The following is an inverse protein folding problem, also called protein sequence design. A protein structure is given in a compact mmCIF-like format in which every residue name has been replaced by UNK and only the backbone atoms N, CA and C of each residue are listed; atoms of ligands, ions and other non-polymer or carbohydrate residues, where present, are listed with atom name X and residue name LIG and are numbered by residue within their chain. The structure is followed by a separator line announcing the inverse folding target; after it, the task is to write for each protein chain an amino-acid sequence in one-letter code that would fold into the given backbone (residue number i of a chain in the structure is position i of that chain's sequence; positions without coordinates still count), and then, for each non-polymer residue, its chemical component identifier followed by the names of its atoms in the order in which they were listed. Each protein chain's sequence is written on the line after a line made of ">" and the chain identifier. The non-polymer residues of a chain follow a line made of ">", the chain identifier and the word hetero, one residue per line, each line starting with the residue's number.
data_IF_254959765597
#
_entry.id   IF_254959765597
#
_cell.length_a   1.000
_cell.length_b   1.000
_cell.length_c   1.000
_cell.angle_alpha   90.00
_cell.angle_beta   90.00
_cell.angle_gamma   90.00
#
_symmetry.space_group_name_H-M   'P 1'
#
loop_
_entity.id
_entity.type
_entity.pdbx_description
1 polymer ?
#
# COMPACT_ATOMS: atom_id res chain seq x y z
N UNK A 1 -9.94 8.82 1.23
CA UNK A 1 -9.21 8.21 2.82
C UNK A 1 -8.68 7.28 2.82
N UNK A 2 -9.08 5.74 2.69
CA UNK A 2 -8.31 5.23 3.27
C UNK A 2 -6.59 4.81 2.21
N UNK A 3 -6.89 4.85 0.68
CA UNK A 3 -5.75 5.21 -0.35
C UNK A 3 -4.26 6.15 -0.22
N UNK A 4 -4.64 6.85 1.18
CA UNK A 4 -3.66 7.43 1.20
C UNK A 4 -2.79 7.10 2.57
N UNK A 5 -3.58 6.64 3.08
CA UNK A 5 -3.09 5.88 4.47
C UNK A 5 -2.28 4.71 4.10
N UNK A 6 -3.16 3.90 3.25
CA UNK A 6 -2.45 2.76 2.55
C UNK A 6 -1.09 3.45 2.16
N UNK A 7 -0.92 4.08 0.98
CA UNK A 7 0.11 4.90 0.62
C UNK A 7 1.05 5.09 1.54
N UNK A 8 0.75 6.05 2.47
CA UNK A 8 2.17 6.49 3.22
C UNK A 8 2.88 4.62 4.65
N UNK A 9 1.40 3.93 4.79
CA UNK A 9 2.03 2.97 5.27
C UNK A 9 3.08 1.82 4.64
N UNK A 10 2.55 1.50 3.16
CA UNK A 10 3.79 1.52 2.29
C UNK A 10 5.06 1.85 2.21
N UNK A 11 5.28 3.43 2.00
CA UNK A 11 6.41 3.98 1.90
C UNK A 11 7.04 4.18 2.76
N UNK A 12 6.46 4.12 3.86
CA UNK A 12 7.06 5.17 5.06
C UNK A 12 7.43 4.02 5.96
N UNK A 13 6.39 3.36 6.49
CA UNK A 13 6.48 2.37 7.82
C UNK A 13 6.80 1.11 7.24
N UNK A 14 6.54 0.75 6.31
CA UNK A 14 7.22 -0.72 5.51
C UNK A 14 8.27 -0.71 5.87
N UNK A 15 8.65 0.38 4.82
CA UNK A 15 10.46 0.11 4.90
C UNK A 15 11.20 0.81 6.44
N UNK A 16 10.55 1.27 7.03
CA UNK A 16 10.95 1.51 8.54
C UNK A 16 11.31 0.38 9.66
N UNK A 17 10.01 -0.52 9.10
CA UNK A 17 10.01 -1.87 10.04
C UNK A 17 10.35 -2.76 9.06
N UNK A 18 11.48 -2.61 7.73
CA UNK A 18 12.45 -3.56 7.69
C UNK A 18 13.69 -2.82 7.87
N UNK A 19 13.69 -2.04 7.95
CA UNK A 19 15.13 -1.31 8.84
C UNK A 19 15.43 -1.37 10.00
N UNK A 20 14.60 -0.97 11.33
CA UNK A 20 14.73 -1.21 12.14
C UNK A 20 14.40 -2.74 13.25
N UNK A 21 13.42 -3.60 12.15
CA UNK A 21 13.39 -4.98 13.37
C UNK A 21 14.07 -6.18 12.81
N UNK A 22 13.85 -6.38 11.40
CA UNK A 22 14.46 -7.16 10.25
C UNK A 22 16.41 -6.97 10.10
N UNK A 23 16.94 -6.05 10.52
CA UNK A 23 18.29 -5.83 10.01
C UNK A 23 18.80 -6.15 8.50
N UNK A 24 17.82 -5.59 7.89
CA UNK A 24 17.50 -5.94 6.22
C UNK A 24 18.83 -5.44 5.42
N UNK A 25 19.70 -6.34 4.68
CA UNK A 25 20.54 -5.93 3.76
C UNK A 25 20.44 -4.76 2.68
N UNK A 26 20.99 -4.14 1.87
CA UNK A 26 20.90 -3.38 0.91
C UNK A 26 20.33 -3.61 -0.22
N UNK A 27 20.42 -5.13 -0.49
CA UNK A 27 19.56 -5.44 -1.71
C UNK A 27 17.83 -5.75 -1.32
N UNK A 28 17.66 -6.45 -0.08
CA UNK A 28 16.42 -6.60 0.14
C UNK A 28 15.81 -5.28 0.35
N UNK A 29 16.19 -3.94 0.85
CA UNK A 29 15.80 -2.59 1.21
C UNK A 29 15.38 -2.20 0.01
N UNK A 30 16.42 -2.23 -1.32
CA UNK A 30 16.01 -1.79 -2.13
C UNK A 30 14.73 -2.64 -3.01
N UNK A 31 14.77 -3.99 -3.03
CA UNK A 31 14.06 -4.97 -3.46
C UNK A 31 12.66 -4.37 -3.23
N UNK A 32 12.05 -4.15 -1.59
CA UNK A 32 11.11 -3.66 -1.17
C UNK A 32 10.32 -2.31 -1.67
N UNK A 33 11.80 -1.33 -2.02
CA UNK A 33 11.25 0.12 -2.46
C UNK A 33 10.68 -0.31 -4.02
N UNK A 34 12.01 -0.88 -4.46
CA UNK A 34 11.39 -1.32 -5.94
C UNK A 34 9.67 -1.84 -6.37
N UNK A 35 9.21 -2.58 -5.51
CA UNK A 35 7.93 -3.15 -5.37
C UNK A 35 6.89 -2.20 -6.12
N UNK A 36 6.56 -0.98 -6.03
CA UNK A 36 5.65 -0.49 -6.25
C UNK A 36 5.68 -0.14 -7.65
N UNK A 37 7.32 -0.12 -7.74
CA UNK A 37 7.37 -0.03 -9.52
C UNK A 37 7.47 -0.98 -10.42
N UNK A 38 6.95 -2.09 -9.93
CA UNK A 38 6.51 -3.83 -10.33
C UNK A 38 4.58 -3.38 -10.74
N UNK A 39 4.77 -3.23 -9.49
CA UNK A 39 3.16 -2.97 -9.70
C UNK A 39 2.43 -1.84 -10.85
N UNK A 40 3.43 -1.28 -10.98
CA UNK A 40 2.84 0.05 -11.90
C UNK A 40 3.37 -0.74 -13.47
N UNK A 41 4.50 -1.55 -13.54
CA UNK A 41 4.99 -2.52 -14.68
C UNK A 41 4.04 -3.96 -14.95
N UNK A 42 3.13 -3.57 -14.19
CA UNK A 42 2.20 -5.18 -14.28
C UNK A 42 1.12 -4.55 -14.32
N UNK A 43 0.41 -2.88 -13.99
CA UNK A 43 -0.84 -2.36 -14.41
C UNK A 43 -1.52 -2.82 -15.34
N UNK A 44 -0.89 -2.48 -16.80
CA UNK A 44 -1.43 -2.89 -17.79
C UNK A 44 -1.43 -4.23 -18.57
N UNK A 45 -1.28 -4.96 -17.60
CA UNK A 45 -1.33 -6.69 -17.82
C UNK A 45 -2.71 -7.24 -17.02
N UNK A 46 -2.62 -6.76 -16.08
CA UNK A 46 -3.44 -6.67 -15.03
C UNK A 46 -5.54 -6.22 -15.50
N UNK A 47 -5.02 -4.95 -16.25
CA UNK A 47 -5.93 -4.61 -17.17
C UNK A 47 -6.69 -5.12 -17.70
N UNK A 48 -5.76 -5.84 -19.12
CA UNK A 48 -6.09 -6.33 -19.88
C UNK A 48 -6.70 -7.95 -19.58
N UNK A 49 -6.52 -8.22 -18.43
CA UNK A 49 -6.68 -9.83 -18.04
C UNK A 49 -8.04 -9.22 -17.11
N UNK A 50 -8.27 -8.50 -16.74
CA UNK A 50 -9.72 -7.44 -16.40
C UNK A 50 -11.05 -7.45 -17.51
N UNK A 51 -10.47 -7.02 -19.00
CA UNK A 51 -11.01 -7.24 -19.35
C UNK A 51 -11.57 -8.64 -20.08
N UNK A 52 -10.40 -9.68 -20.18
CA UNK A 52 -11.15 -11.06 -20.51
C UNK A 52 -11.97 -11.30 -19.69
N UNK A 53 -11.79 -11.45 -18.00
CA UNK A 53 -12.33 -12.01 -17.28
C UNK A 53 -13.99 -11.43 -17.42
N UNK A 54 -14.27 -10.20 -17.83
CA UNK A 54 -15.79 -9.54 -17.71
C UNK A 54 -15.97 -8.94 -16.63
N UNK A 55 -14.99 -8.57 -16.08
CA UNK A 55 -14.95 -7.75 -14.72
C UNK A 55 -15.46 -6.44 -14.79
N UNK A 56 -16.15 -5.98 -13.68
CA UNK A 56 -16.22 -4.27 -14.41
C UNK A 56 -14.88 -4.01 -13.73
N UNK A 57 -14.39 -2.29 -14.09
CA UNK A 57 -13.50 -1.65 -13.44
C UNK A 57 -13.24 -1.60 -11.95
N UNK A 58 -14.61 -1.50 -11.42
CA UNK A 58 -14.95 -1.28 -10.11
C UNK A 58 -14.57 -2.42 -9.43
N UNK A 59 -15.20 -3.61 -9.89
CA UNK A 59 -15.13 -4.98 -9.22
C UNK A 59 -13.49 -5.40 -8.93
N UNK A 60 -12.86 -5.02 -10.14
CA UNK A 60 -11.51 -5.38 -9.86
C UNK A 60 -10.55 -4.34 -9.13
N UNK A 61 -11.00 -3.13 -9.01
CA UNK A 61 -9.85 -2.71 -8.31
C UNK A 61 -10.17 -2.47 -6.79
N UNK A 62 -11.36 -3.35 -6.61
CA UNK A 62 -11.95 -3.86 -5.38
C UNK A 62 -11.34 -5.26 -4.75
N UNK A 63 -11.64 -5.74 -5.46
CA UNK A 63 -10.84 -7.13 -5.52
C UNK A 63 -9.06 -7.34 -5.56
N UNK A 64 -8.22 -6.29 -6.32
CA UNK A 64 -7.10 -5.88 -5.91
C UNK A 64 -6.52 -5.22 -4.34
N UNK A 65 -7.57 -4.27 -4.37
CA UNK A 65 -7.40 -3.32 -2.69
C UNK A 65 -7.69 -4.57 -1.93
N UNK A 66 -8.51 -5.73 -1.68
CA UNK A 66 -8.82 -6.51 -0.61
C UNK A 66 -7.70 -7.76 -0.68
N UNK A 67 -7.30 -8.16 -2.08
CA UNK A 67 -5.83 -8.88 -1.83
C UNK A 67 -5.06 -7.97 -1.39
N UNK A 68 -4.37 -6.46 -1.56
CA UNK A 68 -3.84 -5.93 -0.97
C UNK A 68 -3.85 -5.83 0.45
N UNK A 69 -4.98 -5.62 0.60
CA UNK A 69 -5.19 -5.32 2.60
C UNK A 69 -5.22 -6.96 3.12
N UNK A 70 -5.47 -8.14 2.43
CA UNK A 70 -5.61 -9.66 3.12
C UNK A 70 -3.66 -9.85 2.99
N UNK A 71 -3.10 -9.08 2.16
CA UNK A 71 -1.86 -9.28 2.16
C UNK A 71 -1.49 -8.77 3.49
N UNK A 72 -1.64 -7.70 3.83
CA UNK A 72 -1.20 -6.73 5.12
C UNK A 72 -1.24 -7.38 6.22
N UNK A 73 -3.02 -7.75 5.93
CA UNK A 73 -3.54 -8.42 7.52
C UNK A 73 -2.36 -9.67 7.44
N UNK A 74 -1.75 -10.67 6.76
CA UNK A 74 -1.18 -11.96 6.85
C UNK A 74 0.78 -11.47 7.31
N UNK A 75 0.74 -10.17 6.91
CA UNK A 75 2.25 -9.85 7.05
C UNK A 75 2.35 -9.44 8.91
N UNK A 76 1.44 -9.20 9.26
CA UNK A 76 0.95 -8.95 10.78
C UNK A 76 1.05 -9.81 11.71
N UNK A 77 1.15 -11.39 10.98
CA UNK A 77 1.04 -12.24 12.20
C UNK A 77 2.48 -13.07 11.25
N UNK A 78 2.72 -12.64 10.60
CA UNK A 78 4.18 -13.61 9.79
C UNK A 78 5.53 -13.36 10.59
N UNK A 79 6.11 -13.99 11.01
CA UNK A 79 7.34 -13.96 11.39
C UNK A 79 9.09 -13.86 10.77
N UNK A 80 8.31 -15.03 10.03
CA UNK A 80 9.63 -15.80 8.69
C UNK A 80 9.85 -14.11 7.85
N UNK A 81 11.29 -13.82 7.97
CA UNK A 81 11.84 -13.15 6.97
C UNK A 81 11.36 -12.68 5.65
N UNK A 82 11.60 -13.88 5.26
CA UNK A 82 11.32 -14.03 3.75
C UNK A 82 9.90 -13.98 3.16
N UNK A 83 9.18 -14.48 3.68
CA UNK A 83 7.89 -14.39 3.55
C UNK A 83 7.26 -12.99 3.78
N UNK A 84 8.16 -12.27 4.55
CA UNK A 84 7.94 -10.62 5.02
C UNK A 84 8.15 -9.95 3.93
N UNK A 85 9.04 -10.41 3.42
CA UNK A 85 9.37 -9.40 1.80
C UNK A 85 9.23 -9.60 0.79
N UNK A 86 8.46 -10.82 0.29
CA UNK A 86 7.49 -11.55 -0.85
C UNK A 86 6.19 -11.06 -0.19
N UNK A 87 5.26 -11.14 0.87
CA UNK A 87 4.47 -10.36 1.52
C UNK A 87 4.21 -8.48 1.12
N UNK A 88 4.91 -8.40 1.28
CA UNK A 88 5.62 -7.02 0.93
C UNK A 88 5.30 -6.53 -0.17
N UNK A 89 6.07 -7.46 -0.87
CA UNK A 89 6.32 -7.10 -2.52
C UNK A 89 4.72 -7.33 -3.37
N UNK A 90 4.30 -8.25 -2.73
CA UNK A 90 2.44 -8.59 -3.03
C UNK A 90 1.75 -7.88 -2.86
N UNK A 91 1.94 -7.44 -1.72
CA UNK A 91 0.63 -6.14 -1.47
C UNK A 91 1.62 -5.01 -2.12
N UNK A 92 1.92 -4.46 -2.13
CA UNK A 92 2.51 -2.88 -3.00
C UNK A 92 2.31 -3.67 -4.41
N UNK A 93 2.20 -4.48 -4.64
CA UNK A 93 2.69 -4.69 -6.74
C UNK A 93 0.67 -4.63 -6.66
N UNK A 94 -0.05 -5.73 -5.71
CA UNK A 94 -1.33 -5.40 -6.28
C UNK A 94 -2.12 -4.05 -5.91
N UNK A 95 -1.58 -2.90 -4.57
CA UNK A 95 -2.19 -1.77 -4.64
C UNK A 95 -1.82 -1.07 -5.60
N UNK A 96 -0.50 -0.54 -6.09
CA UNK A 96 -0.21 -0.11 -7.16
C UNK A 96 -1.31 -0.29 -8.38
N UNK A 97 -1.11 -1.61 -8.34
CA UNK A 97 -1.76 -2.14 -10.03
C UNK A 97 -3.24 -2.23 -10.04
N UNK A 98 -3.93 -1.67 -8.66
CA UNK A 98 -5.21 -0.75 -8.67
C UNK A 98 -5.36 0.39 -9.27
N UNK A 99 -4.31 1.52 -9.13
CA UNK A 99 -4.27 2.99 -9.81
C UNK A 99 -5.12 2.95 -11.28
N UNK A 100 -4.27 2.53 -11.90
CA UNK A 100 -4.99 2.48 -13.14
C UNK A 100 -6.42 2.11 -13.27
N UNK A 101 -7.07 1.29 -12.42
CA UNK A 101 -7.94 0.64 -12.71
C UNK A 101 -8.83 1.91 -12.03
N UNK A 102 -8.48 2.89 -11.04
CA UNK A 102 -9.01 3.96 -10.54
C UNK A 102 -9.38 4.85 -11.15
N UNK A 103 -8.32 5.15 -11.79
CA UNK A 103 -8.05 6.06 -12.82
C UNK A 103 -9.45 5.97 -14.14
N UNK A 104 -9.54 4.66 -14.37
CA UNK A 104 -10.26 4.65 -15.32
C UNK A 104 -12.08 4.59 -15.13
N UNK A 105 -11.90 4.54 -13.42
CA UNK A 105 -13.02 4.62 -12.97
C UNK A 105 -13.97 6.03 -13.07
N UNK A 106 -12.82 6.77 -13.10
CA UNK A 106 -13.51 8.04 -13.02
C UNK A 106 -13.37 8.74 -14.12
N UNK A 107 -12.68 8.06 -15.11
CA UNK A 107 -13.03 8.74 -16.91
C UNK A 107 -14.72 7.76 -17.20
N UNK A 108 -14.98 6.44 -16.58
CA UNK A 108 -16.31 6.52 -17.06
C UNK A 108 -17.51 7.13 -16.47
N UNK A 109 -17.02 7.68 -15.23
CA UNK A 109 -18.56 7.77 -14.01
C UNK A 109 -18.20 9.63 -14.58
N UNK A 110 -16.96 10.19 -14.58
CA UNK A 110 -17.67 11.87 -14.89
C UNK A 110 -16.96 12.61 -16.45
N UNK A 111 -17.63 13.57 -16.68
CA UNK A 111 -17.49 13.78 -17.92
C UNK A 111 -16.40 15.13 -17.93
N UNK A 112 -15.80 14.61 -18.99
CA UNK A 112 -14.57 15.38 -19.24
C UNK A 112 -14.17 16.66 -18.48
N UNK A 113 -14.81 17.98 -18.44
CA UNK A 113 -15.06 19.31 -18.19
C UNK A 113 -14.86 19.49 -16.90
N UNK A 114 -15.60 18.30 -16.22
CA UNK A 114 -15.54 17.86 -14.47
C UNK A 114 -14.03 16.81 -13.75
N UNK A 115 -13.61 15.90 -14.57
CA UNK A 115 -12.68 15.26 -13.98
C UNK A 115 -11.33 15.71 -13.35
N UNK A 116 -11.26 16.78 -13.89
CA UNK A 116 -9.98 17.67 -13.04
C UNK A 116 -10.41 17.82 -11.79
N UNK A 117 -11.26 18.33 -11.87
CA UNK A 117 -11.75 19.00 -10.47
C UNK A 117 -12.32 18.08 -9.16
N UNK A 118 -12.83 17.30 -9.61
CA UNK A 118 -13.13 15.78 -8.74
C UNK A 118 -12.06 15.18 -8.38
N UNK A 119 -10.91 14.64 -9.05
CA UNK A 119 -9.83 14.03 -9.55
C UNK A 119 -9.01 14.96 -8.14
N UNK A 120 -8.62 16.03 -8.26
CA UNK A 120 -8.09 17.15 -7.42
C UNK A 120 -8.36 17.58 -5.78
N UNK A 121 -9.98 16.78 -5.91
CA UNK A 121 -11.00 17.07 -4.61
C UNK A 121 -10.24 16.06 -4.22
N UNK A 122 -10.17 14.82 -4.48
CA UNK A 122 -9.99 13.41 -4.07
C UNK A 122 -8.95 13.22 -3.74
N UNK A 123 -7.52 13.69 -3.95
CA UNK A 123 -6.27 13.70 -4.27
C UNK A 123 -6.03 14.97 -3.56
N UNK A 124 -6.24 15.68 -2.98
CA UNK A 124 -6.26 16.73 -1.92
C UNK A 124 -6.80 16.04 -0.34
N UNK A 125 -7.93 15.15 -0.30
CA UNK A 125 -8.61 14.45 0.70
C UNK A 125 -7.37 13.41 1.10
N UNK A 126 -6.93 12.28 -0.27
CA UNK A 126 -5.58 11.21 -0.50
C UNK A 126 -4.22 12.06 0.74
N UNK A 127 -3.98 12.95 0.23
CA UNK A 127 -2.63 13.75 0.92
C UNK A 127 -2.81 14.30 1.95
N UNK A 128 -3.88 14.80 2.26
CA UNK A 128 -4.00 15.47 3.96
C UNK A 128 -4.50 14.13 4.97
N UNK A 129 -4.95 12.83 4.41
CA UNK A 129 -5.61 11.62 5.05
C UNK A 129 -4.25 11.00 5.34
N UNK A 130 -3.42 11.01 3.99
CA UNK A 130 -1.72 10.56 4.21
C UNK A 130 -1.16 11.06 5.44
N UNK A 131 -0.76 12.59 5.28
CA UNK A 131 -0.16 13.27 6.07
C UNK A 131 -0.80 13.21 7.65
N UNK A 132 -1.92 13.06 7.88
CA UNK A 132 -2.40 13.09 9.33
C UNK A 132 -2.10 12.11 9.86
N UNK A 133 -2.27 10.72 9.13
CA UNK A 133 -1.35 8.90 9.09
C UNK A 133 -0.53 9.28 9.51
N UNK A 134 0.61 9.71 8.71
CA UNK A 134 2.02 9.85 9.09
C UNK A 134 2.64 10.84 10.51
N UNK A 135 2.01 12.11 10.28
CA UNK A 135 1.54 12.73 12.12
C UNK A 135 1.27 11.90 13.03
N UNK A 136 -0.02 11.23 13.25
CA UNK A 136 -0.09 10.24 14.12
C UNK A 136 0.63 9.06 14.62
N UNK A 137 1.01 8.34 13.69
CA UNK A 137 1.94 7.37 13.74
C UNK A 137 3.54 7.46 14.23
N UNK A 138 4.01 8.30 13.70
CA UNK A 138 5.18 9.31 14.27
C UNK A 138 5.21 10.29 15.56
N UNK A 139 3.66 10.66 16.24
CA UNK A 139 3.47 10.63 17.32
C UNK A 139 4.03 9.43 18.06
N UNK A 140 3.16 8.72 17.87
CA UNK A 140 2.90 7.26 18.16
C UNK A 140 4.69 7.03 18.90
N UNK A 141 5.12 6.65 17.99
CA UNK A 141 6.26 6.21 17.55
C UNK A 141 7.68 6.68 18.44
N UNK A 142 7.44 8.30 18.68
CA UNK A 142 8.03 9.29 18.98
C UNK A 142 7.64 9.35 20.83
N UNK A 143 6.49 9.42 21.27
CA UNK A 143 6.27 9.56 22.80
C UNK A 143 5.93 8.19 23.32
N UNK A 144 5.74 6.62 22.73
CA UNK A 144 5.55 5.57 22.97
C UNK A 144 6.79 5.35 23.84
N UNK A 145 7.05 4.85 24.94
CA UNK A 145 7.95 4.37 25.81
C UNK A 145 8.35 3.07 25.46
N UNK A 146 9.77 3.18 25.39
CA UNK A 146 10.65 1.75 25.08
C UNK A 146 9.89 0.14 25.27
N UNK A 147 8.97 0.10 26.30
CA UNK A 147 8.31 -1.14 26.31
C UNK A 147 7.04 -1.42 25.95
N UNK A 148 6.48 -0.26 25.28
CA UNK A 148 5.72 -0.30 24.65
C UNK A 148 5.97 -0.29 22.88
N UNK A 149 6.67 0.19 22.54
CA UNK A 149 7.22 0.01 21.31
C UNK A 149 7.78 -1.56 20.80
N UNK A 150 8.22 -2.23 22.46
CA UNK A 150 8.47 -3.66 21.84
C UNK A 150 7.13 -4.55 22.22
N UNK A 151 6.11 -4.22 23.09
CA UNK A 151 5.10 -5.08 22.93
C UNK A 151 4.11 -4.82 21.95
N UNK A 152 4.36 -3.87 21.06
CA UNK A 152 3.85 -3.58 20.12
C UNK A 152 3.70 -4.38 18.96
N UNK A 153 4.79 -4.80 19.20
CA UNK A 153 5.23 -6.13 17.92
C UNK A 153 5.18 -7.60 18.95
N UNK A 154 4.44 -8.70 18.57
CA UNK A 154 4.44 -9.59 19.56
C UNK A 154 5.45 -10.94 19.35
N UNK A 155 6.07 -10.06 18.50
CA UNK A 155 7.56 -11.04 17.85
C UNK A 155 9.06 -10.79 18.35
N UNK A 156 9.38 -9.31 19.11
CA UNK A 156 10.32 -9.37 19.44
C UNK A 156 11.22 -10.07 20.31
N UNK A 157 11.28 -11.18 20.58
CA UNK A 157 11.16 -11.85 21.68
C UNK A 157 11.78 -13.60 21.50
N UNK A 158 12.56 -13.46 19.95
CA UNK A 158 12.80 -14.79 19.54
C UNK A 158 14.49 -14.98 19.02
#
# INVERSE_FOLDING_TARGET
>A
MASGILETAFTTFLLLIAVQWFDFGSTAKATIAAAGALGFMLGPVVVSRVADLGWTTAQAASRLALGAAGCFALLAVVSDRWLFIGGIIMATTLGTAAIPMVTQIYQENYPAKRRGKYFSRTAMIRIISAASFGLLVGWILTNGDDSQKLSGYPWGLM
#
